data_IF_438053820020
#
_entry.id   IF_438053820020
#
_cell.length_a   1.000
_cell.length_b   1.000
_cell.length_c   1.000
_cell.angle_alpha   90.00
_cell.angle_beta   90.00
_cell.angle_gamma   90.00
#
_symmetry.space_group_name_H-M   'P 1'
#
loop_
_entity.id
_entity.type
_entity.pdbx_description
1 polymer ?
#
# COMPACT_ATOMS: atom_id res chain seq x y z
N UNK A 1 -25.67 -10.29 3.52
CA UNK A 1 -26.00 -8.68 3.53
C UNK A 1 -25.58 -8.47 5.46
N UNK A 2 -24.77 -7.18 5.57
CA UNK A 2 -24.04 -6.71 6.64
C UNK A 2 -25.06 -6.39 7.63
N UNK A 3 -25.06 -6.97 8.95
CA UNK A 3 -25.99 -5.98 9.64
C UNK A 3 -25.61 -5.68 11.27
N UNK A 4 -25.65 -4.48 11.34
CA UNK A 4 -24.90 -3.78 12.67
C UNK A 4 -25.55 -4.30 13.86
N UNK A 5 -26.87 -4.50 13.95
CA UNK A 5 -27.33 -4.81 15.24
C UNK A 5 -27.61 -6.23 15.86
N UNK A 6 -27.29 -6.60 15.10
CA UNK A 6 -26.79 -8.01 15.20
C UNK A 6 -25.60 -8.33 15.60
N UNK A 7 -24.82 -8.00 14.96
CA UNK A 7 -23.24 -8.29 15.37
C UNK A 7 -22.84 -7.00 16.49
N UNK A 8 -23.70 -6.45 17.11
CA UNK A 8 -23.34 -5.45 18.43
C UNK A 8 -24.11 -6.05 19.47
N UNK A 9 -25.08 -6.81 19.25
CA UNK A 9 -26.00 -7.81 20.32
C UNK A 9 -24.77 -8.67 20.88
N UNK A 10 -24.95 -8.49 22.47
CA UNK A 10 -24.34 -9.28 23.54
C UNK A 10 -24.12 -10.78 23.18
N UNK A 11 -25.90 -10.91 22.71
CA UNK A 11 -25.87 -12.82 22.65
C UNK A 11 -24.60 -12.90 21.42
N UNK A 12 -24.87 -11.98 20.23
CA UNK A 12 -23.65 -12.47 19.08
C UNK A 12 -21.93 -12.45 19.80
N UNK A 13 -21.85 -11.48 20.31
CA UNK A 13 -20.24 -11.32 20.72
C UNK A 13 -20.25 -11.87 21.58
N UNK A 14 -21.12 -12.13 22.98
CA UNK A 14 -20.78 -13.51 23.78
C UNK A 14 -20.73 -14.79 23.54
N UNK A 15 -21.34 -15.29 22.28
CA UNK A 15 -21.10 -16.68 21.57
C UNK A 15 -19.46 -16.16 20.79
N UNK A 16 -19.30 -15.41 19.69
CA UNK A 16 -17.93 -15.35 19.42
C UNK A 16 -16.80 -15.36 20.34
N UNK A 17 -17.08 -14.64 21.24
CA UNK A 17 -15.60 -14.94 22.68
C UNK A 17 -15.59 -16.05 22.88
N UNK A 18 -17.03 -16.81 23.25
CA UNK A 18 -16.84 -18.51 23.62
C UNK A 18 -16.41 -19.13 23.08
N UNK A 19 -17.03 -19.45 21.66
CA UNK A 19 -16.07 -20.10 20.37
C UNK A 19 -15.40 -19.76 19.99
N UNK A 20 -14.06 -18.45 20.13
CA UNK A 20 -12.94 -18.49 20.19
C UNK A 20 -12.22 -18.95 21.13
N UNK A 21 -12.54 -19.00 22.35
CA UNK A 21 -12.11 -19.41 23.33
C UNK A 21 -12.03 -20.42 23.32
N UNK A 22 -13.24 -21.40 22.89
CA UNK A 22 -13.29 -23.11 23.00
C UNK A 22 -12.34 -23.92 21.42
N UNK A 23 -12.17 -22.75 20.98
CA UNK A 23 -11.57 -23.03 19.33
C UNK A 23 -12.74 -23.86 18.46
N UNK A 24 -13.74 -23.67 18.57
CA UNK A 24 -14.66 -24.75 17.83
C UNK A 24 -14.66 -24.44 16.68
N UNK A 25 -14.75 -25.85 15.37
CA UNK A 25 -14.29 -25.52 14.43
C UNK A 25 -15.70 -25.20 14.04
N UNK A 26 -15.70 -24.92 12.30
CA UNK A 26 -16.79 -24.20 11.50
C UNK A 26 -18.50 -24.95 11.62
N UNK A 27 -18.34 -26.35 11.74
CA UNK A 27 -19.39 -27.21 12.20
C UNK A 27 -20.24 -27.00 13.66
N UNK A 28 -19.02 -26.97 14.08
CA UNK A 28 -19.16 -26.64 15.93
C UNK A 28 -20.15 -25.53 16.05
N UNK A 29 -19.74 -24.61 15.28
CA UNK A 29 -20.13 -22.88 15.63
C UNK A 29 -21.41 -22.88 14.47
N UNK A 30 -21.77 -23.59 13.06
CA UNK A 30 -22.60 -23.46 12.69
C UNK A 30 -23.42 -24.09 13.23
N UNK A 31 -23.62 -25.46 14.08
CA UNK A 31 -24.85 -26.06 15.23
C UNK A 31 -24.78 -25.85 16.25
N UNK A 32 -24.01 -24.76 16.88
CA UNK A 32 -24.91 -24.15 17.76
C UNK A 32 -25.24 -22.89 17.66
N UNK A 33 -25.12 -22.33 16.77
CA UNK A 33 -25.63 -21.03 16.11
C UNK A 33 -26.86 -21.33 15.40
N UNK A 34 -27.65 -22.59 15.05
CA UNK A 34 -29.15 -23.20 14.50
C UNK A 34 -29.79 -23.08 15.50
N UNK A 35 -29.67 -23.31 16.95
CA UNK A 35 -30.44 -23.20 17.95
C UNK A 35 -31.08 -21.99 18.54
N UNK A 36 -30.51 -20.81 18.14
CA UNK A 36 -30.53 -19.80 18.27
C UNK A 36 -30.94 -18.79 17.35
N UNK A 37 -30.47 -18.67 16.50
CA UNK A 37 -30.38 -17.84 14.87
C UNK A 37 -30.82 -18.76 14.14
N UNK A 38 -31.78 -17.34 12.78
CA UNK A 38 -32.28 -17.79 11.31
C UNK A 38 -31.45 -18.44 10.62
N UNK A 39 -31.28 -18.98 9.18
CA UNK A 39 -30.18 -19.29 8.70
C UNK A 39 -29.33 -18.15 8.04
N UNK A 40 -29.92 -16.65 7.81
CA UNK A 40 -29.64 -15.35 7.12
C UNK A 40 -28.67 -15.37 8.47
N UNK A 41 -28.98 -14.90 9.82
CA UNK A 41 -27.93 -14.70 10.90
C UNK A 41 -26.51 -15.23 10.98
N UNK A 42 -27.21 -16.68 10.51
CA UNK A 42 -26.00 -17.59 10.87
C UNK A 42 -24.90 -17.29 9.96
N UNK A 43 -25.45 -17.24 8.51
CA UNK A 43 -24.70 -16.53 7.86
C UNK A 43 -23.42 -15.40 7.50
N UNK A 44 -24.04 -14.24 8.36
CA UNK A 44 -23.75 -12.92 9.07
C UNK A 44 -22.75 -13.12 9.73
N UNK A 45 -23.03 -13.91 11.18
CA UNK A 45 -22.11 -14.56 12.02
C UNK A 45 -20.88 -14.95 11.60
N UNK A 46 -21.21 -16.17 10.85
CA UNK A 46 -20.01 -17.11 10.44
C UNK A 46 -18.86 -16.00 9.64
N UNK A 47 -19.47 -15.94 8.42
CA UNK A 47 -18.65 -14.45 7.47
C UNK A 47 -17.74 -13.26 8.49
N UNK A 48 -18.45 -13.09 9.76
CA UNK A 48 -18.00 -12.29 10.70
C UNK A 48 -16.78 -12.86 11.61
N UNK A 49 -17.48 -14.09 12.03
CA UNK A 49 -15.83 -14.56 12.85
C UNK A 49 -14.76 -14.99 12.19
N UNK A 50 -14.84 -15.19 10.77
CA UNK A 50 -13.57 -15.53 9.70
C UNK A 50 -13.14 -13.97 9.46
N UNK A 51 -13.60 -13.10 9.65
CA UNK A 51 -12.40 -11.37 9.63
C UNK A 51 -12.22 -11.40 11.04
N UNK A 52 -12.60 -12.23 12.24
CA UNK A 52 -12.02 -11.42 13.61
C UNK A 52 -10.58 -11.74 13.84
N UNK A 53 -10.19 -13.40 13.47
CA UNK A 53 -8.34 -13.13 13.53
C UNK A 53 -8.16 -12.00 12.37
N UNK A 54 -8.73 -11.67 11.27
CA UNK A 54 -7.76 -10.79 10.37
C UNK A 54 -7.66 -9.49 11.18
N UNK A 55 -9.21 -8.58 11.79
CA UNK A 55 -8.76 -7.36 12.00
C UNK A 55 -8.13 -7.17 13.39
N UNK A 56 -7.87 -8.33 14.14
CA UNK A 56 -6.86 -8.21 15.33
C UNK A 56 -5.50 -8.04 14.68
N UNK A 57 -5.25 -8.93 13.92
CA UNK A 57 -3.84 -8.90 13.25
C UNK A 57 -3.43 -7.26 12.71
N UNK A 58 -4.73 -7.26 11.81
CA UNK A 58 -4.39 -5.62 11.03
C UNK A 58 -3.89 -4.69 12.07
N UNK A 59 -4.92 -4.24 12.81
CA UNK A 59 -5.19 -3.18 13.55
C UNK A 59 -4.53 -3.42 15.08
N UNK A 60 -3.53 -4.26 15.42
CA UNK A 60 -3.23 -4.52 16.48
C UNK A 60 -4.06 -4.29 17.61
N UNK A 61 -5.89 -4.73 17.62
CA UNK A 61 -6.44 -4.23 18.74
C UNK A 61 -6.53 -5.94 19.95
N UNK A 62 -7.16 -5.59 21.38
CA UNK A 62 -6.89 -6.63 21.89
C UNK A 62 -7.63 -7.47 21.77
N UNK A 63 -7.43 -8.96 22.45
CA UNK A 63 -8.60 -10.46 22.39
C UNK A 63 -9.79 -10.14 22.34
N UNK A 64 -10.35 -9.04 23.12
CA UNK A 64 -11.83 -9.11 23.47
C UNK A 64 -12.64 -7.87 22.98
N UNK A 65 -11.10 -6.79 22.04
CA UNK A 65 -12.48 -6.21 21.47
C UNK A 65 -12.71 -6.49 19.88
N UNK A 66 -13.94 -5.72 19.58
CA UNK A 66 -14.75 -6.41 18.11
C UNK A 66 -14.77 -5.18 17.61
N UNK A 67 -14.35 -4.63 16.17
CA UNK A 67 -14.97 -3.89 15.29
C UNK A 67 -15.73 -4.30 14.18
N UNK A 68 -16.29 -3.43 14.11
CA UNK A 68 -17.62 -4.05 12.78
C UNK A 68 -16.98 -3.65 11.61
N UNK A 69 -17.08 -4.71 10.65
CA UNK A 69 -16.16 -4.87 9.33
C UNK A 69 -17.24 -6.30 8.29
N UNK A 70 -17.19 -5.75 7.30
CA UNK A 70 -17.42 -6.26 6.16
C UNK A 70 -16.65 -7.16 5.37
N UNK A 71 -15.80 -8.01 4.51
CA UNK A 71 -14.82 -8.13 4.04
C UNK A 71 -14.15 -7.05 3.36
N UNK A 72 -14.87 -6.32 2.23
CA UNK A 72 -14.35 -5.34 1.51
C UNK A 72 -13.95 -4.00 2.27
N UNK A 73 -14.75 -3.61 3.40
CA UNK A 73 -13.99 -2.50 4.34
C UNK A 73 -12.95 -3.22 4.91
N UNK A 74 -12.89 -4.02 5.53
CA UNK A 74 -11.65 -4.34 6.61
C UNK A 74 -10.48 -4.77 5.05
N UNK A 75 -10.22 -5.57 3.70
CA UNK A 75 -9.54 -5.28 2.93
C UNK A 75 -9.08 -4.21 2.24
N UNK A 76 -9.97 -2.70 2.16
CA UNK A 76 -9.52 -1.43 1.99
C UNK A 76 -8.84 -0.86 3.41
N UNK A 77 -9.28 -0.98 4.20
CA UNK A 77 -9.07 -0.02 5.03
C UNK A 77 -7.26 -0.04 5.46
N UNK A 78 -6.78 0.68 6.07
CA UNK A 78 -5.38 1.54 6.56
C UNK A 78 -4.82 0.38 7.69
N UNK A 79 -3.22 -0.22 7.36
CA UNK A 79 -3.11 -1.40 8.38
C UNK A 79 -2.27 -0.40 9.63
N UNK A 80 -2.14 -0.87 10.41
CA UNK A 80 -1.75 -0.24 11.61
C UNK A 80 -0.12 -0.11 11.83
N UNK A 81 0.35 -0.17 10.82
CA UNK A 81 1.35 0.06 10.54
C UNK A 81 2.18 1.52 10.06
N UNK A 82 1.18 1.42 8.67
CA UNK A 82 1.07 2.46 8.07
C UNK A 82 0.48 3.84 9.13
N UNK A 83 -1.50 3.30 9.52
CA UNK A 83 -1.66 4.12 9.76
C UNK A 83 -1.19 5.16 11.14
N UNK A 84 -0.35 4.35 12.22
CA UNK A 84 0.56 4.72 13.17
C UNK A 84 1.70 5.85 12.65
N UNK A 85 2.18 5.34 11.59
CA UNK A 85 3.35 6.50 11.15
C UNK A 85 2.53 7.73 10.40
N UNK A 86 1.55 7.11 9.55
CA UNK A 86 0.54 8.87 9.32
C UNK A 86 0.09 9.43 10.29
N UNK A 87 0.02 8.95 11.39
CA UNK A 87 -0.28 10.09 12.63
C UNK A 87 0.74 11.44 12.65
N UNK A 88 1.52 11.02 12.27
CA UNK A 88 2.77 12.05 12.96
C UNK A 88 2.59 13.25 11.62
N UNK A 89 2.20 12.85 10.42
CA UNK A 89 1.83 14.00 9.76
C UNK A 89 0.60 14.99 9.75
N UNK A 90 0.21 14.90 10.87
CA UNK A 90 -1.12 15.36 11.81
C UNK A 90 -0.58 16.43 12.66
N UNK A 91 -0.98 17.73 13.23
CA UNK A 91 -0.97 18.46 14.20
C UNK A 91 -1.35 17.66 15.44
N UNK A 92 -0.48 17.60 16.13
CA UNK A 92 -0.80 17.10 17.44
C UNK A 92 -0.08 17.41 18.67
N UNK A 93 -0.43 17.64 20.10
CA UNK A 93 -0.62 18.22 21.66
C UNK A 93 -0.96 19.01 21.60
N UNK A 94 -0.82 20.40 22.35
CA UNK A 94 -1.54 21.65 22.39
C UNK A 94 -2.14 22.19 21.48
N UNK A 95 -1.54 22.09 20.13
CA UNK A 95 -1.88 23.39 18.78
C UNK A 95 -3.02 22.32 17.82
N UNK A 96 -3.05 20.95 18.63
CA UNK A 96 -4.25 20.34 17.45
C UNK A 96 -5.76 20.29 18.39
N UNK A 97 -5.37 20.70 19.74
CA UNK A 97 -6.77 20.59 20.60
C UNK A 97 -7.52 21.16 19.85
N UNK A 98 -9.14 20.83 19.57
CA UNK A 98 -10.24 21.97 19.11
C UNK A 98 -10.37 21.59 17.32
N UNK A 99 -8.78 20.97 17.06
CA UNK A 99 -8.88 20.96 15.24
C UNK A 99 -9.54 19.81 14.95
N UNK A 100 -10.37 19.83 13.81
CA UNK A 100 -11.36 18.90 13.42
C UNK A 100 -11.11 18.81 12.12
N UNK A 101 -11.43 16.95 11.89
CA UNK A 101 -10.92 16.52 10.76
C UNK A 101 -12.30 15.77 10.19
N UNK A 102 -12.46 15.85 8.38
CA UNK A 102 -13.36 15.25 7.90
C UNK A 102 -12.49 14.13 7.15
N UNK A 103 -12.79 12.84 7.72
CA UNK A 103 -12.50 11.88 7.01
C UNK A 103 -13.87 11.26 5.60
N UNK A 104 -13.44 11.79 4.35
CA UNK A 104 -13.48 11.73 3.69
C UNK A 104 -13.84 10.42 2.94
N UNK A 105 -14.98 9.56 2.49
CA UNK A 105 -14.97 8.36 2.26
C UNK A 105 -14.51 7.18 3.35
N UNK A 106 -14.88 7.20 4.63
CA UNK A 106 -14.35 6.63 5.97
C UNK A 106 -14.38 5.76 5.88
N UNK A 107 -15.47 4.75 5.37
CA UNK A 107 -15.45 3.28 5.32
C UNK A 107 -15.76 2.73 6.62
N UNK A 108 -14.73 2.09 6.72
CA UNK A 108 -14.74 1.12 8.22
C UNK A 108 -14.23 2.33 9.33
N UNK A 109 -13.49 3.52 9.11
CA UNK A 109 -12.53 4.14 9.72
C UNK A 109 -10.86 4.40 9.92
N UNK A 110 -10.36 2.91 9.07
CA UNK A 110 -9.05 2.70 8.99
C UNK A 110 -8.21 4.01 9.09
N UNK A 111 -8.16 4.75 8.49
CA UNK A 111 -7.35 5.86 8.55
C UNK A 111 -7.83 7.17 9.91
N UNK A 112 -8.95 7.20 10.00
CA UNK A 112 -9.51 7.75 11.85
C UNK A 112 -8.81 7.37 13.07
N UNK A 113 -8.75 5.77 12.66
CA UNK A 113 -8.06 5.01 14.28
C UNK A 113 -6.98 5.43 14.45
N UNK A 114 -5.62 6.12 14.05
CA UNK A 114 -4.24 6.37 14.19
C UNK A 114 -4.36 8.03 14.18
N UNK A 115 -5.42 9.02 13.59
CA UNK A 115 -4.88 10.53 13.78
C UNK A 115 -5.01 10.68 15.67
N UNK A 116 -4.35 11.67 15.96
CA UNK A 116 -4.01 12.01 17.17
C UNK A 116 -5.37 11.92 18.02
N UNK A 117 -5.31 11.76 19.04
CA UNK A 117 -6.86 12.18 20.08
C UNK A 117 -6.93 13.06 20.35
N UNK A 118 -6.49 14.51 20.37
CA UNK A 118 -6.43 15.72 20.23
C UNK A 118 -7.41 15.96 18.99
N UNK A 119 -7.48 15.53 18.10
CA UNK A 119 -8.48 15.82 17.08
C UNK A 119 -9.70 14.99 17.18
N UNK A 120 -10.40 15.88 16.72
CA UNK A 120 -11.98 15.20 16.19
C UNK A 120 -11.97 15.00 14.97
N UNK A 121 -12.41 13.81 14.85
CA UNK A 121 -12.51 12.85 13.34
C UNK A 121 -14.15 12.79 13.18
N UNK A 122 -14.38 13.02 11.48
CA UNK A 122 -16.11 13.12 11.42
C UNK A 122 -16.09 12.40 10.23
N UNK A 123 -16.83 11.34 10.39
CA UNK A 123 -16.55 10.48 9.03
C UNK A 123 -17.77 10.57 8.20
N UNK A 124 -16.95 10.50 6.89
CA UNK A 124 -18.23 11.18 5.73
C UNK A 124 -18.45 10.06 4.61
N UNK A 125 -19.53 9.09 4.41
CA UNK A 125 -19.53 8.30 3.30
C UNK A 125 -20.85 8.45 2.86
N UNK A 126 -21.29 7.64 1.75
CA UNK A 126 -22.48 7.78 0.97
C UNK A 126 -23.20 6.14 1.57
N UNK A 127 -22.87 5.32 1.98
CA UNK A 127 -22.97 4.24 2.27
C UNK A 127 -23.50 3.94 4.42
N UNK A 128 -24.45 3.92 4.54
CA UNK A 128 -25.18 4.10 6.05
C UNK A 128 -24.63 2.95 6.61
N UNK A 129 -24.20 1.94 6.07
CA UNK A 129 -23.34 0.64 6.78
C UNK A 129 -22.04 0.59 6.78
N UNK A 130 -21.72 1.57 6.25
CA UNK A 130 -20.18 2.31 6.59
C UNK A 130 -19.95 3.24 7.72
N UNK A 131 -20.71 4.02 7.68
CA UNK A 131 -21.11 4.80 8.80
C UNK A 131 -21.53 4.38 10.27
N UNK A 132 -21.95 3.16 9.99
CA UNK A 132 -22.42 2.41 11.22
C UNK A 132 -21.37 1.72 11.72
N UNK A 133 -20.25 1.03 10.55
CA UNK A 133 -19.32 0.35 11.31
C UNK A 133 -18.05 1.74 11.89
N UNK A 134 -18.26 2.90 10.95
CA UNK A 134 -17.28 4.05 11.93
C UNK A 134 -17.39 4.34 13.00
N UNK A 135 -18.92 4.40 13.11
CA UNK A 135 -19.38 5.08 14.70
C UNK A 135 -19.03 4.43 15.47
N UNK A 136 -19.12 2.62 15.38
CA UNK A 136 -18.71 2.19 16.76
C UNK A 136 -17.69 1.67 16.59
N UNK A 137 -16.38 1.47 15.37
CA UNK A 137 -15.06 1.45 15.41
C UNK A 137 -14.67 2.71 16.34
N UNK A 138 -14.66 3.66 15.66
CA UNK A 138 -13.99 4.72 16.54
C UNK A 138 -13.96 5.30 18.07
N UNK A 139 -15.54 4.53 18.42
CA UNK A 139 -15.22 4.59 19.90
C UNK A 139 -14.43 3.44 20.97
N UNK A 140 -14.81 2.06 19.90
CA UNK A 140 -13.65 1.02 20.30
C UNK A 140 -12.51 1.51 20.20
N UNK A 141 -11.62 2.03 19.28
CA UNK A 141 -10.46 2.15 19.05
C UNK A 141 -10.19 3.34 20.14
N UNK A 142 -11.22 4.52 20.18
CA UNK A 142 -10.40 5.42 21.41
C UNK A 142 -10.43 4.76 22.64
N UNK A 143 -11.10 3.32 23.04
CA UNK A 143 -11.24 3.07 24.72
C UNK A 143 -12.56 3.42 25.34
N UNK A 144 -13.39 3.57 24.52
CA UNK A 144 -14.91 4.14 24.66
C UNK A 144 -15.87 3.14 24.27
N UNK A 145 -17.19 3.27 25.21
CA UNK A 145 -17.95 2.38 24.80
C UNK A 145 -18.96 3.04 24.02
N UNK A 146 -19.29 1.82 22.96
CA UNK A 146 -20.22 3.04 21.88
C UNK A 146 -21.21 3.26 22.32
N UNK A 147 -22.00 2.88 23.20
CA UNK A 147 -23.12 4.06 23.99
C UNK A 147 -23.22 5.23 24.61
N UNK A 148 -21.20 5.65 25.14
CA UNK A 148 -20.97 6.45 25.47
C UNK A 148 -20.24 7.71 24.83
N UNK A 149 -19.72 6.99 23.60
CA UNK A 149 -19.40 7.72 22.26
C UNK A 149 -20.04 7.96 21.05
N UNK A 150 -20.29 9.15 21.15
CA UNK A 150 -21.16 9.64 19.78
C UNK A 150 -19.92 10.13 18.77
N UNK A 151 -19.59 9.27 18.28
CA UNK A 151 -18.73 9.37 16.84
C UNK A 151 -19.03 10.52 15.77
N UNK A 152 -18.65 11.61 15.25
CA UNK A 152 -20.25 11.94 14.37
C UNK A 152 -19.63 11.40 13.07
N UNK A 153 -20.75 11.50 12.34
CA UNK A 153 -20.73 10.64 10.82
C UNK A 153 -21.98 11.88 10.01
N UNK A 154 -21.79 12.23 8.97
CA UNK A 154 -22.51 12.79 8.22
C UNK A 154 -22.51 11.52 6.42
N UNK A 155 -23.96 11.49 6.69
CA UNK A 155 -24.17 10.43 5.10
C UNK A 155 -24.71 11.75 4.22
N UNK A 156 -23.76 11.64 3.40
CA UNK A 156 -23.93 12.41 1.81
C UNK A 156 -22.70 12.29 1.07
N UNK A 157 -22.54 13.08 -0.50
CA UNK A 157 -21.81 13.44 -1.10
C UNK A 157 -20.39 14.25 -0.56
N UNK A 158 -19.27 13.18 -0.37
CA UNK A 158 -18.00 14.54 -0.30
C UNK A 158 -17.65 15.42 -0.84
N UNK A 159 -18.24 15.64 -1.87
CA UNK A 159 -18.18 16.66 -2.93
C UNK A 159 -18.67 18.02 -2.57
N UNK A 160 -20.38 17.84 -1.48
CA UNK A 160 -21.07 18.50 -1.49
C UNK A 160 -20.98 18.69 -0.04
N UNK A 161 -20.56 17.93 0.77
CA UNK A 161 -19.96 18.59 2.30
C UNK A 161 -18.45 19.33 2.26
N UNK A 162 -17.76 19.08 1.33
CA UNK A 162 -16.43 19.87 1.02
C UNK A 162 -16.99 21.43 0.69
N UNK A 163 -17.99 21.51 -0.47
CA UNK A 163 -18.70 22.72 -0.27
C UNK A 163 -18.95 23.84 0.60
N UNK A 164 -19.89 22.55 1.29
CA UNK A 164 -20.97 23.36 2.85
C UNK A 164 -19.62 23.52 3.72
N UNK A 165 -18.18 23.20 3.62
CA UNK A 165 -17.51 23.49 4.47
C UNK A 165 -16.94 25.09 4.55
N UNK A 166 -17.18 25.50 4.03
CA UNK A 166 -16.57 27.39 3.49
C UNK A 166 -18.19 27.69 3.73
N UNK A 167 -19.19 27.23 3.89
CA UNK A 167 -20.64 27.76 4.67
C UNK A 167 -20.28 28.57 5.22
N UNK A 168 -21.38 30.16 5.41
CA UNK A 168 -21.38 30.37 7.33
C UNK A 168 -22.19 29.86 8.20
N UNK A 169 -23.25 28.57 7.12
CA UNK A 169 -23.89 28.16 8.21
C UNK A 169 -24.31 26.55 8.59
N UNK A 170 -22.70 26.73 8.85
CA UNK A 170 -22.17 25.16 9.98
C UNK A 170 -23.34 24.63 10.92
N UNK A 171 -24.58 23.13 10.58
CA UNK A 171 -24.66 23.04 10.89
C UNK A 171 -24.94 22.03 12.01
N UNK A 172 -25.85 22.03 13.15
CA UNK A 172 -24.84 20.77 14.14
C UNK A 172 -24.93 19.75 13.78
N UNK A 173 -25.80 19.00 12.03
CA UNK A 173 -25.75 17.64 11.72
C UNK A 173 -24.61 18.15 10.96
N UNK A 174 -23.92 18.91 10.40
CA UNK A 174 -23.05 19.05 9.25
C UNK A 174 -22.26 20.25 10.16
N UNK A 175 -21.14 19.75 10.94
CA UNK A 175 -19.90 20.95 11.42
C UNK A 175 -19.00 20.71 10.97
N UNK A 176 -17.79 21.63 10.86
CA UNK A 176 -16.75 22.26 9.59
C UNK A 176 -16.07 21.61 10.58
N UNK A 177 -14.90 21.20 9.43
CA UNK A 177 -13.92 20.89 9.87
C UNK A 177 -12.24 21.81 9.20
N UNK A 178 -11.04 21.68 10.03
CA UNK A 178 -9.48 22.50 9.85
C UNK A 178 -9.48 21.78 8.49
N UNK A 179 -9.48 20.21 8.57
CA UNK A 179 -8.56 19.57 7.69
C UNK A 179 -9.82 18.21 6.78
N UNK A 180 -9.18 17.44 6.24
CA UNK A 180 -9.73 16.11 5.22
C UNK A 180 -8.30 15.09 5.61
N UNK A 181 -9.42 14.10 5.40
CA UNK A 181 -8.27 12.79 4.82
C UNK A 181 -9.21 11.91 3.48
N UNK A 182 -8.94 11.60 2.69
CA UNK A 182 -9.67 10.78 1.61
C UNK A 182 -9.12 9.72 1.01
N UNK A 183 -9.64 8.51 1.30
CA UNK A 183 -9.42 7.49 0.07
C UNK A 183 -10.57 7.15 -1.26
N UNK A 184 -10.64 7.87 -1.88
CA UNK A 184 -11.45 7.62 -3.00
C UNK A 184 -11.14 6.19 -3.30
N UNK A 185 -12.51 5.90 -3.98
CA UNK A 185 -12.52 4.31 -4.17
C UNK A 185 -12.40 4.44 -5.88
N UNK A 186 -12.44 3.34 -5.89
CA UNK A 186 -11.89 2.98 -7.54
C UNK A 186 -13.33 2.78 -8.38
N UNK A 187 -13.65 2.98 -9.36
CA UNK A 187 -14.57 2.87 -9.93
C UNK A 187 -14.82 1.49 -10.14
N UNK A 188 -15.67 0.74 -9.95
CA UNK A 188 -15.77 -0.54 -10.78
C UNK A 188 -16.41 -0.26 -11.56
N UNK A 189 -16.11 -0.26 -13.10
CA UNK A 189 -17.18 -0.69 -14.08
C UNK A 189 -17.19 -1.73 -14.10
N UNK A 190 -18.34 -2.89 -14.33
CA UNK A 190 -18.40 -4.09 -14.28
C UNK A 190 -18.21 -4.49 -15.61
N UNK A 191 -17.12 -5.43 -16.14
CA UNK A 191 -16.77 -5.52 -16.86
C UNK A 191 -15.34 -4.46 -17.98
N UNK A 192 -14.74 -3.67 -16.93
CA UNK A 192 -13.83 -3.03 -17.29
C UNK A 192 -12.28 -3.19 -16.63
N UNK A 193 -11.47 -3.12 -16.81
CA UNK A 193 -9.94 -3.38 -16.71
C UNK A 193 -9.89 -2.55 -15.22
N UNK A 194 -9.81 -2.75 -13.95
CA UNK A 194 -9.60 -2.70 -12.75
C UNK A 194 -8.18 -1.76 -12.80
N UNK A 195 -7.52 -1.56 -14.02
CA UNK A 195 -6.34 -1.23 -14.26
C UNK A 195 -6.23 0.41 -14.83
N UNK A 196 -6.93 1.00 -14.81
CA UNK A 196 -7.14 2.61 -14.95
C UNK A 196 -7.20 3.09 -13.57
N UNK A 197 -5.66 3.37 -13.81
CA UNK A 197 -5.56 4.35 -12.17
C UNK A 197 -6.32 5.75 -11.93
N UNK A 198 -6.58 6.51 -12.56
CA UNK A 198 -7.37 7.94 -13.21
C UNK A 198 -9.36 7.66 -12.72
N UNK A 199 -9.36 6.18 -12.14
CA UNK A 199 -10.42 6.32 -12.48
C UNK A 199 -10.84 5.88 -10.56
N UNK A 200 -11.18 6.90 -9.97
CA UNK A 200 -11.26 7.08 -8.76
C UNK A 200 -12.71 7.80 -8.64
N UNK A 201 -13.23 7.75 -7.67
CA UNK A 201 -14.46 8.17 -7.33
C UNK A 201 -14.48 8.55 -5.99
N UNK A 202 -14.16 9.97 -5.27
CA UNK A 202 -14.10 11.41 -5.97
C UNK A 202 -12.56 11.05 -7.44
N UNK A 203 -12.94 11.77 -8.50
CA UNK A 203 -11.65 12.10 -9.03
C UNK A 203 -11.04 12.55 -8.86
N UNK A 204 -9.43 12.61 -9.16
CA UNK A 204 -8.60 13.33 -8.59
C UNK A 204 -8.52 14.92 -8.71
N UNK A 205 -8.94 15.29 -10.25
CA UNK A 205 -9.50 16.85 -10.34
C UNK A 205 -10.87 17.22 -8.95
N UNK A 206 -11.56 16.41 -8.53
CA UNK A 206 -12.36 16.85 -7.53
C UNK A 206 -11.61 16.63 -6.09
N UNK A 207 -10.98 15.94 -5.88
CA UNK A 207 -9.95 16.00 -4.80
C UNK A 207 -9.46 16.92 -4.66
N UNK A 208 -8.74 17.63 -5.92
CA UNK A 208 -8.33 18.96 -5.61
C UNK A 208 -9.37 20.49 -5.49
N UNK A 209 -10.27 20.02 -6.11
CA UNK A 209 -11.36 21.04 -5.33
C UNK A 209 -12.07 21.07 -4.11
N UNK A 210 -12.29 19.80 -3.73
CA UNK A 210 -12.36 19.63 -2.45
C UNK A 210 -10.81 20.43 -1.33
N UNK A 211 -10.10 20.01 -2.26
CA UNK A 211 -9.18 20.65 -1.04
C UNK A 211 -8.69 21.94 -0.72
N UNK A 212 -9.09 22.14 -1.46
CA UNK A 212 -9.06 24.33 -1.27
C UNK A 212 -10.83 24.72 0.08
N UNK A 213 -11.19 23.51 0.10
CA UNK A 213 -12.22 23.93 1.65
C UNK A 213 -11.76 24.02 2.56
N UNK A 214 -10.48 23.57 2.21
CA UNK A 214 -9.84 23.08 4.27
C UNK A 214 -8.45 23.68 4.16
N UNK A 215 -7.86 23.68 5.17
CA UNK A 215 -6.69 24.52 5.66
C UNK A 215 -5.33 23.50 5.20
N UNK A 216 -5.59 21.91 5.15
CA UNK A 216 -5.05 21.65 4.76
C UNK A 216 -5.44 19.86 4.47
N UNK A 217 -4.71 18.78 3.98
CA UNK A 217 -5.36 17.43 3.97
C UNK A 217 -4.29 16.68 3.40
N UNK A 218 -4.52 15.16 3.38
CA UNK A 218 -4.25 14.45 2.76
C UNK A 218 -5.18 13.02 2.01
N UNK A 219 -5.04 13.16 0.63
CA UNK A 219 -5.77 12.26 -0.28
C UNK A 219 -4.73 10.56 -0.27
N UNK A 220 -5.51 9.56 -0.45
CA UNK A 220 -4.72 8.90 -0.95
C UNK A 220 -4.78 8.37 -2.50
N UNK A 221 -4.09 7.87 -3.29
CA UNK A 221 -3.81 7.50 -4.44
C UNK A 221 -3.34 6.16 -4.81
N UNK A 222 -3.63 5.65 -6.16
CA UNK A 222 -2.73 4.82 -6.06
C UNK A 222 -1.20 4.72 -6.72
N UNK A 223 -0.29 3.90 -5.76
CA UNK A 223 1.02 3.94 -6.35
C UNK A 223 1.82 3.99 -7.84
N UNK A 224 0.66 3.96 -8.62
CA UNK A 224 1.44 4.23 -9.88
C UNK A 224 0.73 5.31 -10.46
N UNK A 225 -0.16 6.13 -9.49
CA UNK A 225 -1.18 7.61 -10.22
C UNK A 225 -0.27 8.33 -11.17
N UNK A 226 -0.42 8.94 -12.13
CA UNK A 226 0.20 9.46 -12.91
C UNK A 226 0.56 11.04 -11.98
N UNK A 227 2.20 10.93 -11.56
CA UNK A 227 2.36 12.15 -10.96
C UNK A 227 2.63 13.71 -11.67
N UNK A 228 2.55 13.20 -12.96
CA UNK A 228 2.31 14.97 -13.83
C UNK A 228 1.38 15.71 -13.42
N UNK A 229 -0.07 14.53 -13.01
CA UNK A 229 -1.30 15.23 -12.50
C UNK A 229 -1.29 16.29 -11.32
N UNK A 230 -0.31 16.10 -10.59
CA UNK A 230 -0.40 16.21 -8.87
C UNK A 230 0.11 17.59 -9.24
N UNK A 231 -0.78 18.35 -8.72
CA UNK A 231 -0.35 20.31 -8.79
C UNK A 231 0.79 20.38 -8.14
N UNK A 232 1.30 21.37 -8.10
CA UNK A 232 2.77 22.58 -7.71
C UNK A 232 2.10 22.53 -5.81
N UNK A 233 2.81 22.73 -5.18
CA UNK A 233 2.54 23.13 -3.67
C UNK A 233 2.33 21.89 -2.83
N UNK A 234 2.03 20.84 -3.14
CA UNK A 234 1.80 19.35 -2.45
C UNK A 234 3.10 18.98 -2.56
N UNK A 235 2.93 18.16 -1.33
CA UNK A 235 4.15 17.03 -1.20
C UNK A 235 3.46 15.49 -1.83
N UNK A 236 4.46 14.84 -2.01
CA UNK A 236 3.81 13.32 -2.74
C UNK A 236 5.12 12.40 -1.69
N UNK A 237 3.87 11.31 -0.96
CA UNK A 237 4.57 11.09 -0.21
C UNK A 237 4.16 9.35 -0.37
N UNK A 238 5.50 8.13 -0.81
CA UNK A 238 5.27 6.94 -1.39
C UNK A 238 5.41 5.80 0.39
N UNK A 239 4.30 5.34 1.15
CA UNK A 239 4.58 4.40 2.29
C UNK A 239 4.70 3.26 1.86
N UNK A 240 5.37 1.60 2.82
CA UNK A 240 5.36 0.77 2.95
C UNK A 240 6.28 -0.02 3.28
N UNK A 241 6.28 -1.45 3.27
CA UNK A 241 7.69 -2.09 3.71
C UNK A 241 8.58 -2.59 3.08
N UNK A 242 9.68 -3.21 3.51
CA UNK A 242 10.53 -3.88 2.80
C UNK A 242 10.26 -4.23 1.67
N UNK A 243 9.04 -5.18 1.21
CA UNK A 243 8.70 -5.95 0.58
C UNK A 243 7.22 -5.11 -0.86
N UNK A 244 6.89 -4.12 -0.11
CA UNK A 244 6.28 -3.92 -0.89
C UNK A 244 5.92 -2.24 -0.73
N UNK A 245 5.43 -1.31 -1.71
CA UNK A 245 4.69 0.23 -1.67
C UNK A 245 3.12 -0.20 -1.64
N UNK A 246 2.45 0.34 -0.29
CA UNK A 246 1.51 -0.04 0.29
C UNK A 246 0.31 1.14 -0.26
N UNK A 247 0.41 2.58 -0.35
CA UNK A 247 -0.09 3.96 -0.23
C UNK A 247 0.78 5.01 -0.93
N UNK A 248 0.39 5.48 -1.88
CA UNK A 248 0.52 7.04 -2.21
C UNK A 248 -0.28 8.16 -1.90
N UNK A 249 0.34 9.07 -0.86
CA UNK A 249 -0.33 10.29 -0.20
C UNK A 249 0.07 11.43 -1.43
N UNK A 250 -1.01 12.30 -1.06
CA UNK A 250 -0.28 13.50 -1.59
C UNK A 250 -1.05 14.57 -0.55
N UNK A 251 0.11 15.51 -0.33
CA UNK A 251 -0.67 16.28 0.88
C UNK A 251 -0.93 17.64 0.36
N UNK A 252 -1.59 18.20 0.95
CA UNK A 252 -2.30 19.73 0.41
C UNK A 252 -2.01 20.38 1.92
N UNK A 253 -1.88 21.86 1.79
CA UNK A 253 -2.27 23.39 2.61
C UNK A 253 -1.10 22.85 3.72
N UNK A 254 -1.79 23.37 4.93
CA UNK A 254 -0.93 23.24 6.27
C UNK A 254 -0.39 21.30 6.39
N UNK A 255 -0.17 20.42 5.18
CA UNK A 255 -0.16 19.34 5.56
C UNK A 255 0.68 19.28 4.45
N UNK A 256 1.44 19.56 3.71
CA UNK A 256 2.38 19.94 2.83
C UNK A 256 3.73 20.45 3.29
N UNK A 257 4.07 19.79 4.39
CA UNK A 257 5.26 20.71 5.19
C UNK A 257 6.44 20.56 4.13
N UNK A 258 6.69 20.23 2.95
CA UNK A 258 7.90 19.83 2.01
C UNK A 258 7.06 20.09 0.69
N UNK A 259 6.30 21.45 0.44
CA UNK A 259 5.78 21.22 -0.79
C UNK A 259 6.97 21.30 -2.18
N UNK A 260 6.39 20.95 -3.28
CA UNK A 260 6.92 20.57 -4.22
C UNK A 260 8.28 18.97 -3.83
N UNK A 261 8.30 18.42 -3.13
CA UNK A 261 9.24 17.18 -2.36
C UNK A 261 8.17 16.16 -3.22
N UNK A 262 9.27 14.81 -3.53
CA UNK A 262 8.48 13.74 -3.30
C UNK A 262 9.33 12.61 -2.34
N UNK A 263 8.50 12.19 -1.37
CA UNK A 263 8.95 11.33 -0.19
C UNK A 263 8.80 9.68 -0.58
N UNK A 264 9.50 9.05 -0.35
CA UNK A 264 9.80 7.72 -0.16
C UNK A 264 9.98 7.05 1.49
N UNK A 265 9.00 6.51 2.30
CA UNK A 265 9.10 6.40 3.40
C UNK A 265 9.10 4.93 3.32
N UNK A 266 9.87 4.24 4.32
CA UNK A 266 10.12 2.37 4.23
C UNK A 266 9.77 2.40 6.17
N UNK A 267 8.47 1.64 6.49
CA UNK A 267 8.21 1.28 7.52
C UNK A 267 8.33 -0.09 8.36
N UNK A 268 8.53 -0.50 9.71
CA UNK A 268 8.57 -1.75 10.02
C UNK A 268 7.10 -1.99 10.51
N UNK A 269 6.81 -3.43 11.25
CA UNK A 269 5.79 -4.11 11.19
C UNK A 269 4.65 -3.26 12.47
N UNK A 270 5.34 -2.52 13.40
CA UNK A 270 4.94 -1.47 14.51
C UNK A 270 4.62 -0.19 14.30
N UNK A 271 5.07 -0.07 12.52
CA UNK A 271 4.89 1.52 12.35
C UNK A 271 5.92 2.69 12.24
N UNK A 272 7.21 1.83 12.82
CA UNK A 272 8.32 2.68 13.20
C UNK A 272 8.95 2.77 11.35
N UNK A 273 9.69 3.78 11.29
CA UNK A 273 10.37 4.88 10.03
C UNK A 273 11.74 3.90 10.43
N UNK A 274 12.05 2.99 9.00
CA UNK A 274 13.07 2.63 8.71
C UNK A 274 14.30 3.34 7.88
N UNK A 275 13.58 3.87 7.18
CA UNK A 275 14.22 4.96 5.95
C UNK A 275 13.19 6.08 5.67
N UNK A 276 13.94 6.91 5.09
CA UNK A 276 12.81 7.99 4.90
C UNK A 276 14.10 8.83 3.48
N UNK A 277 13.58 8.94 2.25
CA UNK A 277 13.83 9.70 1.30
C UNK A 277 13.08 10.82 0.63
N UNK A 278 13.52 11.77 0.64
CA UNK A 278 13.17 12.79 0.30
C UNK A 278 13.88 13.79 -0.91
N UNK A 279 13.36 14.08 -2.26
CA UNK A 279 14.24 14.73 -2.98
C UNK A 279 12.84 15.70 -4.09
N UNK A 280 13.26 16.90 -4.47
CA UNK A 280 12.44 17.92 -5.27
C UNK A 280 11.74 17.17 -6.37
N UNK A 281 10.45 17.57 -6.34
CA UNK A 281 10.14 17.24 -7.74
C UNK A 281 10.81 17.01 -9.20
N UNK A 282 10.98 16.68 -10.60
CA UNK A 282 11.56 17.09 -11.17
C UNK A 282 10.71 16.28 -12.69
N UNK A 283 10.44 17.43 -13.28
CA UNK A 283 9.51 17.27 -14.98
C UNK A 283 9.98 15.83 -15.27
N UNK A 284 11.72 15.72 -15.69
CA UNK A 284 12.09 14.82 -16.42
C UNK A 284 11.57 13.26 -15.76
N UNK A 285 11.53 13.34 -14.13
CA UNK A 285 11.44 12.41 -13.64
C UNK A 285 9.50 11.85 -13.41
N UNK A 286 8.99 12.93 -13.52
CA UNK A 286 7.70 12.69 -13.52
C UNK A 286 6.61 12.81 -15.14
N UNK A 287 7.89 13.29 -16.39
CA UNK A 287 7.34 13.31 -18.16
C UNK A 287 7.25 11.96 -17.81
N UNK A 288 5.94 11.74 -18.91
CA UNK A 288 5.42 10.50 -19.18
C UNK A 288 5.91 10.37 -20.97
N UNK A 289 6.40 9.72 -20.97
CA UNK A 289 6.70 9.18 -22.65
C UNK A 289 5.45 8.37 -22.94
N UNK A 290 4.81 8.95 -23.34
CA UNK A 290 3.59 8.24 -23.87
C UNK A 290 3.58 7.31 -25.09
N UNK A 291 4.20 7.34 -25.79
CA UNK A 291 4.34 6.45 -26.99
C UNK A 291 5.03 4.58 -25.93
N UNK A 292 5.48 5.18 -25.01
CA UNK A 292 6.36 3.77 -24.10
C UNK A 292 4.90 3.22 -22.90
N UNK A 293 4.03 4.48 -22.58
CA UNK A 293 3.09 3.83 -21.92
C UNK A 293 2.06 3.29 -22.82
N UNK A 294 1.80 3.57 -24.04
CA UNK A 294 0.81 2.67 -24.89
C UNK A 294 1.44 1.12 -25.01
N UNK A 295 2.68 1.13 -25.11
CA UNK A 295 3.37 0.14 -25.51
C UNK A 295 3.46 -0.91 -24.06
N UNK A 296 3.40 -0.80 -23.12
CA UNK A 296 2.90 -0.85 -21.65
C UNK A 296 1.79 -1.29 -21.60
N UNK A 297 0.99 -0.55 -21.81
CA UNK A 297 -0.57 -0.76 -21.54
C UNK A 297 -1.34 -1.92 -22.59
N UNK A 298 -0.62 -1.97 -23.38
CA UNK A 298 -0.98 -2.87 -24.69
C UNK A 298 -0.09 -4.24 -24.56
N UNK A 299 1.06 -4.23 -23.49
CA UNK A 299 1.72 -5.69 -23.36
C UNK A 299 0.79 -6.67 -22.81
N UNK A 300 -0.46 -6.71 -22.58
CA UNK A 300 -1.24 -7.74 -22.46
C UNK A 300 -1.04 -9.04 -21.58
N UNK A 301 -0.07 -9.63 -22.59
CA UNK A 301 0.62 -11.26 -22.57
C UNK A 301 1.56 -11.13 -21.95
N UNK A 302 2.17 -10.49 -20.81
CA UNK A 302 3.45 -10.84 -20.16
C UNK A 302 3.09 -10.80 -18.85
N UNK A 303 2.00 -12.07 -18.30
CA UNK A 303 1.39 -12.21 -17.07
C UNK A 303 2.14 -12.95 -16.21
N UNK A 304 3.22 -11.94 -14.96
CA UNK A 304 3.56 -12.84 -13.84
C UNK A 304 3.06 -12.28 -12.85
N UNK A 305 3.64 -12.79 -11.52
CA UNK A 305 3.02 -11.95 -10.24
C UNK A 305 4.10 -10.73 -9.68
N UNK A 306 5.32 -10.69 -10.69
CA UNK A 306 6.12 -9.25 -10.53
C UNK A 306 5.51 -7.79 -11.97
N UNK A 307 4.45 -7.97 -11.92
CA UNK A 307 3.70 -6.49 -12.58
C UNK A 307 4.24 -5.72 -11.94
N UNK A 308 4.62 -4.99 -10.86
CA UNK A 308 5.24 -4.39 -10.02
C UNK A 308 6.10 -3.44 -10.54
N UNK A 309 7.47 -3.78 -11.55
CA UNK A 309 8.54 -3.76 -11.17
C UNK A 309 8.82 -3.44 -12.70
N UNK A 310 8.79 -3.15 -13.94
CA UNK A 310 8.53 -2.31 -14.70
C UNK A 310 8.70 -0.45 -14.68
N UNK A 311 9.83 0.12 -14.74
CA UNK A 311 9.74 1.42 -14.39
C UNK A 311 8.44 2.23 -14.93
N UNK A 312 8.15 3.21 -14.50
CA UNK A 312 7.20 4.04 -14.54
C UNK A 312 7.70 3.94 -16.20
N UNK A 313 6.88 4.78 -17.27
CA UNK A 313 6.96 5.48 -18.47
C UNK A 313 7.54 6.35 -18.28
N UNK A 314 8.39 6.99 -17.25
CA UNK A 314 9.35 8.16 -16.69
C UNK A 314 10.59 7.75 -17.23
N UNK A 315 11.12 8.34 -18.01
CA UNK A 315 12.58 8.57 -18.31
C UNK A 315 13.62 8.43 -16.97
N UNK A 316 14.20 7.00 -17.39
CA UNK A 316 15.17 6.95 -15.87
C UNK A 316 16.47 8.40 -15.86
N UNK A 317 17.02 9.02 -14.81
CA UNK A 317 17.90 9.41 -14.42
C UNK A 317 19.34 8.43 -14.49
N UNK A 318 18.84 7.38 -14.40
CA UNK A 318 20.71 6.27 -14.93
C UNK A 318 21.08 5.99 -15.88
N UNK A 319 22.53 6.13 -16.47
CA UNK A 319 22.48 5.85 -17.92
C UNK A 319 22.49 4.15 -17.99
N UNK A 320 22.43 3.54 -19.45
CA UNK A 320 22.47 2.31 -19.49
C UNK A 320 24.10 1.72 -19.96
N UNK A 321 24.18 0.67 -19.27
CA UNK A 321 25.65 -0.43 -19.34
C UNK A 321 25.44 -1.42 -19.29
N UNK A 322 26.42 -2.03 -19.40
CA UNK A 322 27.10 -3.59 -19.34
C UNK A 322 26.78 -4.24 -17.72
N UNK A 323 27.26 -5.37 -17.36
CA UNK A 323 26.77 -6.13 -15.87
C UNK A 323 28.01 -5.15 -15.38
N UNK A 324 28.18 -4.32 -13.88
CA UNK A 324 29.44 -4.36 -13.37
C UNK A 324 29.39 -5.56 -11.96
N UNK A 325 30.15 -5.54 -11.18
CA UNK A 325 30.10 -6.10 -10.02
C UNK A 325 29.01 -6.73 -9.34
N UNK A 326 28.07 -5.80 -9.24
CA UNK A 326 26.78 -5.87 -7.96
C UNK A 326 25.92 -5.79 -8.89
N UNK A 327 24.49 -6.08 -8.86
CA UNK A 327 23.20 -6.31 -9.23
C UNK A 327 22.69 -6.00 -8.23
N UNK A 328 21.47 -5.18 -8.26
CA UNK A 328 20.75 -4.52 -6.75
C UNK A 328 19.45 -4.00 -7.44
N UNK A 329 18.57 -4.89 -6.40
CA UNK A 329 17.33 -4.47 -6.62
C UNK A 329 16.72 -3.27 -5.45
N UNK A 330 16.16 -2.34 -6.06
CA UNK A 330 15.54 -1.04 -5.23
C UNK A 330 14.67 -1.22 -4.38
N UNK A 331 14.41 -0.69 -3.22
CA UNK A 331 13.22 -0.80 -2.75
C UNK A 331 12.21 -0.55 -3.54
N UNK A 332 10.91 -1.04 -2.94
CA UNK A 332 9.46 -1.12 -3.67
C UNK A 332 8.81 0.62 -3.39
N UNK A 333 9.01 0.89 -2.66
CA UNK A 333 9.11 2.88 -2.16
C UNK A 333 9.73 3.21 -3.39
N UNK A 334 10.92 3.22 -3.35
CA UNK A 334 11.80 3.52 -4.29
C UNK A 334 11.44 3.62 -5.52
N UNK A 335 11.08 2.46 -6.04
CA UNK A 335 10.65 2.28 -7.33
C UNK A 335 9.18 3.22 -7.84
N UNK A 336 8.45 3.20 -6.53
CA UNK A 336 6.89 3.75 -7.05
C UNK A 336 7.25 5.20 -6.99
N UNK A 337 7.97 5.57 -6.14
CA UNK A 337 8.84 7.20 -6.39
C UNK A 337 9.20 7.50 -7.38
N UNK A 338 9.92 6.52 -7.63
CA UNK A 338 11.45 6.95 -9.18
C UNK A 338 12.62 7.51 -8.52
N UNK A 339 11.95 7.37 -6.99
CA UNK A 339 13.91 7.99 -6.74
C UNK A 339 14.86 7.07 -6.34
N UNK A 340 14.80 5.80 -7.03
CA UNK A 340 15.93 4.71 -6.41
C UNK A 340 17.05 5.25 -7.67
N UNK A 341 16.98 6.25 -8.64
CA UNK A 341 18.01 6.20 -9.82
C UNK A 341 18.76 7.76 -8.82
N UNK A 342 18.16 9.40 -8.34
CA UNK A 342 19.05 9.93 -7.48
C UNK A 342 19.64 9.14 -6.65
N UNK A 343 19.02 8.02 -5.44
CA UNK A 343 19.59 7.35 -4.23
C UNK A 343 20.80 6.76 -4.64
N UNK A 344 20.74 6.22 -6.04
CA UNK A 344 21.90 5.38 -6.70
C UNK A 344 23.37 6.26 -6.69
N UNK A 345 22.90 7.16 -7.41
CA UNK A 345 23.90 8.47 -8.18
C UNK A 345 24.46 8.75 -7.00
N UNK A 346 23.99 9.29 -5.71
CA UNK A 346 24.36 9.88 -4.73
C UNK A 346 25.01 9.23 -4.35
N UNK A 347 25.15 7.96 -3.91
CA UNK A 347 26.26 6.68 -3.54
C UNK A 347 27.38 6.11 -4.53
N UNK A 348 27.13 6.11 -5.41
CA UNK A 348 28.02 5.58 -6.73
C UNK A 348 27.62 6.23 -7.86
N UNK A 349 28.59 7.43 -8.33
CA UNK A 349 28.33 8.02 -9.55
C UNK A 349 28.32 6.80 -10.95
N UNK A 350 29.22 5.86 -10.83
CA UNK A 350 28.94 4.53 -11.83
C UNK A 350 27.84 4.25 -12.08
N UNK A 351 26.68 3.90 -10.98
CA UNK A 351 25.61 3.18 -11.28
C UNK A 351 24.83 3.15 -12.65
N UNK A 352 24.43 2.44 -13.03
CA UNK A 352 23.79 2.02 -14.31
C UNK A 352 22.67 1.16 -14.51
N UNK A 353 21.86 1.02 -15.40
CA UNK A 353 20.70 0.14 -16.02
C UNK A 353 21.60 -1.08 -16.56
N UNK A 354 20.95 -1.91 -16.53
CA UNK A 354 21.23 -3.13 -17.46
C UNK A 354 20.37 -3.28 -18.87
N UNK A 355 19.12 -2.78 -18.72
CA UNK A 355 18.54 -2.90 -19.72
C UNK A 355 17.79 -1.69 -20.04
N UNK A 356 16.75 -0.89 -21.04
CA UNK A 356 15.76 -0.22 -20.48
C UNK A 356 14.42 -0.96 -20.49
N UNK A 357 13.90 0.33 -19.13
CA UNK A 357 12.52 -0.17 -18.71
C UNK A 357 12.69 -1.58 -17.45
N UNK A 358 14.13 -1.51 -17.15
CA UNK A 358 14.21 -2.87 -16.05
C UNK A 358 15.21 -2.19 -14.86
N UNK A 359 14.64 -2.22 -13.70
CA UNK A 359 15.05 -1.35 -12.64
C UNK A 359 15.69 -2.39 -11.44
N UNK A 360 16.70 -2.86 -12.47
CA UNK A 360 17.90 -3.44 -12.06
C UNK A 360 19.39 -2.29 -11.98
N UNK A 361 20.07 -1.95 -10.55
CA UNK A 361 20.57 -1.52 -11.03
C UNK A 361 22.01 -1.96 -10.90
N UNK A 362 23.36 -1.67 -11.41
CA UNK A 362 24.64 -2.11 -11.54
C UNK A 362 25.43 -1.04 -10.90
N UNK A 363 26.30 -1.70 -10.40
CA UNK A 363 27.31 -0.68 -9.68
C UNK A 363 28.63 -1.60 -9.34
N UNK A 364 29.98 -0.63 -9.12
CA UNK A 364 31.19 -1.40 -8.86
C UNK A 364 31.21 -1.67 -7.19
N UNK A 365 30.49 -0.95 -6.33
CA UNK A 365 30.30 -0.56 -5.10
C UNK A 365 28.71 -1.35 -4.46
N UNK A 366 28.25 -2.19 -3.60
CA UNK A 366 27.53 -2.52 -2.76
C UNK A 366 26.99 -0.93 -2.62
N UNK A 367 25.62 -0.67 -3.07
CA UNK A 367 24.37 0.35 -2.70
C UNK A 367 23.98 0.84 -1.54
N UNK A 368 23.61 1.52 -0.70
CA UNK A 368 22.92 1.10 0.64
C UNK A 368 21.87 0.53 0.76
N UNK A 369 22.12 -0.23 1.92
CA UNK A 369 20.73 -0.61 2.59
C UNK A 369 20.34 0.61 3.49
N UNK A 370 18.89 0.38 3.84
CA UNK A 370 17.69 -0.62 3.26
C UNK A 370 17.54 0.02 1.41
N UNK A 371 17.70 1.02 0.93
CA UNK A 371 17.61 1.20 0.03
C UNK A 371 17.67 0.29 -1.55
N UNK A 372 18.94 -0.51 -1.50
CA UNK A 372 18.73 -1.73 -2.01
C UNK A 372 18.90 -2.55 -1.02
N UNK A 373 18.76 -3.85 -1.86
CA UNK A 373 18.79 -5.25 -1.93
C UNK A 373 20.34 -5.70 -2.52
N UNK A 374 21.05 -5.83 -2.22
CA UNK A 374 22.65 -6.42 -2.84
C UNK A 374 22.96 -7.96 -3.13
N UNK A 375 23.60 -7.63 -4.58
CA UNK A 375 23.99 -9.00 -5.21
C UNK A 375 24.61 -8.91 -5.60
N UNK A 376 26.35 -9.45 -4.76
CA UNK A 376 27.49 -10.13 -5.58
C UNK A 376 27.29 -10.64 -7.32
N UNK A 377 27.98 -10.13 -8.18
CA UNK A 377 27.59 -11.20 -9.10
C UNK A 377 28.84 -12.19 -9.65
N UNK A 378 28.16 -13.82 -9.48
CA UNK A 378 29.15 -14.86 -9.60
C UNK A 378 29.65 -14.98 -11.22
N UNK A 379 28.41 -15.12 -12.11
CA UNK A 379 28.53 -15.66 -13.38
C UNK A 379 26.89 -14.77 -13.58
N UNK A 380 27.10 -14.79 -15.91
CA UNK A 380 26.32 -14.61 -15.90
C UNK A 380 25.87 -15.75 -17.39
N UNK A 381 24.57 -16.10 -18.10
CA UNK A 381 24.78 -16.48 -19.13
C UNK A 381 23.33 -16.57 -19.71
N UNK A 382 23.51 -17.21 -20.81
CA UNK A 382 22.23 -17.06 -21.72
C UNK A 382 20.97 -18.14 -20.78
N UNK A 383 19.94 -17.62 -20.77
CA UNK A 383 18.47 -18.65 -20.40
C UNK A 383 18.31 -19.76 -21.45
N UNK A 384 19.71 -20.70 -20.79
CA UNK A 384 19.31 -22.48 -21.52
C UNK A 384 19.58 -23.32 -20.41
N UNK A 385 18.82 -24.01 -20.60
CA UNK A 385 18.65 -25.22 -19.35
C UNK A 385 20.44 -25.77 -19.18
N UNK A 386 21.01 -25.62 -20.17
CA UNK A 386 22.67 -26.28 -20.02
C UNK A 386 23.12 -25.21 -19.51
N UNK A 387 23.50 -23.97 -19.92
CA UNK A 387 24.26 -23.21 -19.63
C UNK A 387 24.15 -22.79 -18.13
N UNK A 388 22.34 -22.77 -17.38
CA UNK A 388 22.09 -22.06 -16.58
C UNK A 388 22.66 -23.60 -15.35
N UNK A 389 22.36 -25.00 -15.97
CA UNK A 389 22.74 -25.67 -14.86
C UNK A 389 24.47 -26.28 -14.76
N UNK A 390 25.18 -25.96 -16.47
CA UNK A 390 26.36 -25.84 -16.32
C UNK A 390 26.83 -25.31 -14.98
N UNK A 391 26.45 -23.67 -14.87
CA UNK A 391 27.00 -21.92 -13.98
C UNK A 391 26.39 -22.51 -12.44
N UNK A 392 24.91 -23.31 -11.94
CA UNK A 392 24.87 -23.87 -11.35
C UNK A 392 25.71 -24.97 -10.65
N UNK A 393 26.31 -25.78 -11.37
CA UNK A 393 27.28 -26.69 -10.91
C UNK A 393 28.62 -26.13 -10.84
N UNK A 394 29.18 -25.41 -11.58
CA UNK A 394 30.67 -24.29 -11.27
C UNK A 394 30.46 -24.36 -9.76
N UNK A 395 29.48 -23.65 -9.42
CA UNK A 395 29.68 -22.74 -8.00
C UNK A 395 28.79 -22.90 -6.73
N UNK A 396 28.98 -24.82 -7.23
CA UNK A 396 28.50 -26.08 -6.54
C UNK A 396 27.01 -25.18 -5.53
N UNK A 397 26.25 -24.89 -6.36
CA UNK A 397 24.64 -24.21 -6.32
C UNK A 397 23.50 -25.30 -5.76
N UNK A 398 23.00 -25.59 -4.92
CA UNK A 398 22.24 -26.35 -4.78
C UNK A 398 20.63 -25.92 -3.87
N UNK A 399 20.13 -24.96 -3.15
CA UNK A 399 19.74 -23.92 -2.57
C UNK A 399 19.44 -22.68 -3.62
N UNK A 400 18.41 -22.51 -4.43
CA UNK A 400 18.30 -21.55 -5.08
C UNK A 400 17.30 -20.35 -4.93
N UNK A 401 17.06 -19.36 -5.10
CA UNK A 401 16.12 -18.14 -4.90
C UNK A 401 16.36 -17.56 -6.31
N UNK A 402 15.15 -17.86 -7.09
CA UNK A 402 14.98 -17.49 -8.73
C UNK A 402 14.07 -15.69 -8.59
N UNK A 403 14.93 -14.86 -9.15
CA UNK A 403 13.84 -13.47 -9.25
C UNK A 403 13.54 -13.11 -11.02
N UNK A 404 12.70 -12.41 -11.35
CA UNK A 404 12.35 -12.44 -12.41
C UNK A 404 12.08 -11.07 -12.60
N UNK A 405 12.28 -10.25 -14.14
CA UNK A 405 12.15 -9.01 -14.35
C UNK A 405 12.55 -9.07 -15.92
N UNK A 406 11.34 -9.13 -16.57
CA UNK A 406 11.20 -9.00 -18.36
C UNK A 406 11.31 -10.15 -18.66
N UNK A 407 11.34 -11.07 -18.29
CA UNK A 407 11.08 -12.54 -18.13
C UNK A 407 9.90 -13.34 -17.79
N UNK A 408 9.28 -14.00 -18.53
CA UNK A 408 8.01 -15.07 -18.22
C UNK A 408 8.06 -16.49 -17.90
N UNK A 409 8.60 -16.98 -16.61
CA UNK A 409 8.53 -18.50 -16.08
C UNK A 409 8.12 -18.38 -14.90
N UNK A 410 7.46 -19.74 -14.47
CA UNK A 410 7.05 -20.43 -13.46
C UNK A 410 8.24 -20.69 -12.33
N UNK A 411 8.70 -19.59 -11.40
CA UNK A 411 9.75 -19.99 -10.60
C UNK A 411 9.80 -21.55 -10.17
N UNK A 412 8.68 -21.93 -9.80
CA UNK A 412 8.59 -23.20 -8.86
C UNK A 412 8.97 -24.00 -10.11
N UNK A 413 8.50 -24.05 -10.57
CA UNK A 413 8.45 -25.36 -12.30
C UNK A 413 10.45 -25.12 -12.47
N UNK A 414 10.51 -23.67 -12.58
CA UNK A 414 12.64 -23.42 -13.35
C UNK A 414 13.03 -24.27 -11.90
N UNK A 415 12.96 -23.76 -11.16
CA UNK A 415 14.19 -24.66 -9.86
C UNK A 415 13.92 -26.01 -9.94
N UNK A 416 12.82 -26.68 -10.29
CA UNK A 416 12.30 -28.00 -10.18
C UNK A 416 12.67 -28.24 -11.68
N UNK A 417 12.94 -28.02 -12.89
CA UNK A 417 13.81 -28.30 -14.01
C UNK A 417 15.13 -28.11 -14.10
N UNK A 418 15.91 -26.94 -13.56
CA UNK A 418 17.03 -26.87 -13.42
C UNK A 418 17.73 -28.00 -12.05
N UNK A 419 17.03 -28.46 -11.34
CA UNK A 419 17.32 -29.68 -10.48
C UNK A 419 18.91 -29.68 -9.90
N UNK A 420 19.10 -28.50 -9.07
CA UNK A 420 20.19 -28.24 -8.36
C UNK A 420 20.77 -29.04 -7.34
N UNK A 421 22.10 -29.55 -7.46
CA UNK A 421 22.33 -30.34 -6.16
C UNK A 421 23.84 -29.99 -5.52
N UNK A 422 24.30 -28.63 -5.36
CA UNK A 422 24.92 -28.54 -4.69
C UNK A 422 25.02 -28.29 -3.35
N UNK A 423 26.26 -27.65 -2.15
CA UNK A 423 26.36 -27.40 -1.15
C UNK A 423 25.66 -25.82 -0.59
N UNK A 424 26.14 -25.02 -1.61
CA UNK A 424 25.82 -23.26 -1.69
C UNK A 424 24.55 -23.01 -1.75
N UNK A 425 24.09 -21.87 -1.81
CA UNK A 425 22.86 -21.25 -1.64
C UNK A 425 23.49 -19.61 -2.84
N UNK A 426 22.22 -19.48 -3.75
CA UNK A 426 22.83 -18.51 -4.41
C UNK A 426 21.19 -17.99 -5.04
N UNK A 427 21.08 -16.63 -5.60
CA UNK A 427 20.13 -16.25 -6.06
C UNK A 427 20.41 -16.10 -7.72
N UNK A 428 19.08 -16.45 -8.81
CA UNK A 428 19.20 -16.08 -9.98
C UNK A 428 18.35 -15.64 -10.60
N UNK A 429 18.70 -14.16 -10.96
CA UNK A 429 17.95 -13.56 -11.52
C UNK A 429 17.98 -13.85 -13.48
N UNK A 430 16.48 -14.03 -13.99
CA UNK A 430 16.66 -13.96 -15.34
C UNK A 430 15.67 -12.68 -15.61
N UNK A 431 16.72 -12.08 -16.53
CA UNK A 431 15.99 -10.82 -16.81
C UNK A 431 16.95 -10.31 -17.97
N UNK A 432 16.89 -9.00 -18.71
CA UNK A 432 17.43 -8.77 -19.96
C UNK A 432 18.28 -7.46 -19.21
N UNK A 433 19.61 -8.35 -20.81
CA UNK A 433 20.82 -6.78 -20.78
C UNK A 433 20.51 -6.65 -22.10
N UNK A 434 20.56 -5.20 -22.50
CA UNK A 434 20.40 -4.42 -23.70
C UNK A 434 18.87 -5.47 -24.39
N UNK A 435 18.03 -5.23 -23.86
CA UNK A 435 17.00 -5.94 -24.11
C UNK A 435 17.05 -7.40 -24.64
N UNK A 436 18.18 -8.04 -24.60
CA UNK A 436 18.00 -9.55 -24.42
C UNK A 436 18.06 -10.32 -23.24
N UNK A 437 17.74 -11.48 -23.45
CA UNK A 437 17.54 -12.32 -22.24
C UNK A 437 18.59 -12.68 -21.66
N UNK A 438 18.97 -13.05 -20.22
CA UNK A 438 20.14 -12.96 -19.70
C UNK A 438 19.40 -13.81 -17.99
N UNK A 439 20.46 -14.59 -17.44
CA UNK A 439 20.59 -15.51 -16.28
C UNK A 439 21.84 -14.39 -15.69
N UNK A 440 21.41 -14.29 -14.53
CA UNK A 440 22.66 -13.78 -13.59
C UNK A 440 22.65 -14.60 -12.22
N UNK A 441 23.65 -15.19 -11.78
CA UNK A 441 24.10 -16.06 -10.64
C UNK A 441 24.63 -15.07 -9.59
N UNK A 442 24.10 -14.62 -8.34
CA UNK A 442 24.95 -13.32 -7.55
C UNK A 442 24.58 -14.55 -6.33
N UNK A 443 25.43 -13.96 -5.29
CA UNK A 443 25.41 -14.20 -3.79
C UNK A 443 24.66 -12.49 -3.49
N UNK A 444 23.49 -12.99 -2.53
CA UNK A 444 22.90 -11.72 -1.73
C UNK A 444 24.09 -11.26 -0.15
N UNK A 445 24.39 -10.14 -0.52
CA UNK A 445 25.61 -9.26 -0.07
C UNK A 445 24.60 -9.14 1.74
N UNK A 446 25.07 -9.21 2.47
CA UNK A 446 24.20 -9.24 4.16
C UNK A 446 24.52 -7.60 4.18
N UNK A 447 23.68 -6.87 3.98
CA UNK A 447 23.45 -5.48 4.34
C UNK A 447 24.90 -4.82 4.95
N UNK A 448 25.33 -4.00 4.45
CA UNK A 448 26.76 -3.09 5.06
C UNK A 448 26.21 -2.05 5.92
#
# INVERSE_FOLDING_TARGET
MFNADLLTSAKVQDFIKLATKKKLDALQVSTQLAKEFSNEERAVIMDYMALVPKFREKFGIESTAFLLCDKLALEQSTAQDIGRWKANLWPSGPEAVGKTVHDLCCGMGGDSFFLPKELTAIGVDLDENRLAMYRYNSCIMRGVSPEACNAHTILGDVREVAKENDSKNATLTRPKADYFTIDPARRAIEGENQRDLRNLTPTFEEVIEISKHYKGGMAKIPPGYPICEIPRGTEILYIGSRTDCRECLVLFGELAQNPDQVRAVMVDKTGNEIANWTFARDEKREARNESEQSQYDHNYELEGRDRIYRTSSSESDLPLGGISKFIAEPAPVLLRSHLFGVVAIAHDATTHLISPGIAYVTSEKPLPAPAFANYEILESSEISTGAVRAMLKSHDIGKLTLKLRGVKVDPDQEIKRLKPKGKNSATLFYTRLDGEKIAILANSVKNL
#
